data_IF_340840845398
#
_entry.id   IF_340840845398
#
_cell.length_a   1.000
_cell.length_b   1.000
_cell.length_c   1.000
_cell.angle_alpha   90.00
_cell.angle_beta   90.00
_cell.angle_gamma   90.00
#
_symmetry.space_group_name_H-M   'P 1'
#
loop_
_entity.id
_entity.type
_entity.pdbx_description
1 polymer ?
#
# COMPACT_ATOMS: atom_id res chain seq x y z
N UNK A 1 49.71 18.88 -74.44
CA UNK A 1 48.65 19.27 -73.65
C UNK A 1 47.60 17.70 -73.80
N UNK A 2 47.24 17.40 -72.77
CA UNK A 2 45.42 16.79 -73.08
C UNK A 2 45.49 16.96 -71.59
N UNK A 3 43.96 17.47 -72.18
CA UNK A 3 42.92 18.41 -70.90
C UNK A 3 42.63 17.18 -69.95
N UNK A 4 42.41 17.88 -68.89
CA UNK A 4 41.81 17.05 -67.49
C UNK A 4 39.95 17.39 -67.82
N UNK A 5 39.53 16.18 -68.31
CA UNK A 5 38.29 16.04 -68.22
C UNK A 5 37.18 16.03 -66.94
N UNK A 6 36.95 17.13 -66.50
CA UNK A 6 36.61 17.45 -64.96
C UNK A 6 34.95 16.75 -64.90
N UNK A 7 34.77 15.39 -64.34
CA UNK A 7 33.77 14.32 -64.16
C UNK A 7 32.89 15.25 -63.03
N UNK A 8 31.85 15.98 -63.41
CA UNK A 8 30.88 16.44 -62.20
C UNK A 8 30.17 15.18 -62.15
N UNK A 9 30.02 14.92 -60.72
CA UNK A 9 29.09 13.82 -60.04
C UNK A 9 27.96 14.73 -59.60
N UNK A 10 26.69 14.21 -60.53
CA UNK A 10 25.53 14.56 -59.94
C UNK A 10 25.15 13.76 -58.82
N UNK A 11 24.81 14.69 -57.56
CA UNK A 11 24.60 14.11 -56.16
C UNK A 11 22.90 14.21 -56.55
N UNK A 12 22.47 13.37 -56.12
CA UNK A 12 21.34 12.50 -56.82
C UNK A 12 20.16 12.59 -55.07
N UNK A 13 19.25 13.58 -54.88
CA UNK A 13 18.86 14.03 -53.67
C UNK A 13 17.73 13.12 -53.42
N UNK A 14 17.98 11.93 -52.74
CA UNK A 14 17.10 11.23 -52.25
C UNK A 14 15.96 11.85 -52.00
N UNK A 15 14.48 11.43 -52.19
CA UNK A 15 13.34 11.89 -51.32
C UNK A 15 13.08 11.74 -50.01
N UNK A 16 13.90 11.73 -49.08
CA UNK A 16 13.35 11.18 -47.83
C UNK A 16 12.38 11.70 -46.95
N UNK A 17 11.70 12.88 -47.68
CA UNK A 17 10.61 13.70 -46.41
C UNK A 17 9.33 13.34 -46.21
N UNK A 18 9.29 11.63 -46.58
CA UNK A 18 7.89 10.78 -45.80
C UNK A 18 7.97 10.06 -45.05
N UNK A 19 9.73 9.28 -45.04
CA UNK A 19 9.57 8.49 -43.59
C UNK A 19 9.72 9.17 -42.56
N UNK A 20 10.24 10.55 -42.18
CA UNK A 20 10.83 11.45 -41.17
C UNK A 20 9.47 11.23 -40.25
N UNK A 21 8.52 11.46 -41.16
CA UNK A 21 6.91 11.82 -40.71
C UNK A 21 6.87 10.49 -39.73
N UNK A 22 6.75 9.63 -40.28
CA UNK A 22 6.58 7.94 -39.81
C UNK A 22 7.37 7.66 -38.36
N UNK A 23 8.68 8.22 -38.59
CA UNK A 23 9.51 8.14 -37.79
C UNK A 23 9.26 8.62 -36.30
N UNK A 24 9.17 9.84 -36.69
CA UNK A 24 8.66 10.70 -35.54
C UNK A 24 7.02 9.87 -34.77
N UNK A 25 6.24 10.22 -35.74
CA UNK A 25 4.87 9.14 -35.23
C UNK A 25 5.57 8.08 -34.16
N UNK A 26 6.14 6.85 -34.85
CA UNK A 26 6.17 5.45 -34.11
C UNK A 26 6.95 5.83 -32.91
N UNK A 27 8.21 6.66 -32.85
CA UNK A 27 8.49 7.43 -31.64
C UNK A 27 7.68 8.02 -30.59
N UNK A 28 6.81 8.39 -31.09
CA UNK A 28 5.49 9.47 -30.17
C UNK A 28 4.56 8.16 -29.53
N UNK A 29 4.62 7.13 -30.59
CA UNK A 29 3.65 5.96 -29.98
C UNK A 29 4.30 5.38 -28.73
N UNK A 30 5.75 4.85 -29.27
CA UNK A 30 6.25 4.28 -28.44
C UNK A 30 6.40 4.44 -26.78
N UNK A 31 6.69 6.07 -27.31
CA UNK A 31 7.04 6.96 -25.86
C UNK A 31 5.17 6.70 -25.02
N UNK A 32 4.29 7.20 -25.82
CA UNK A 32 3.41 7.39 -25.23
C UNK A 32 3.04 5.76 -24.53
N UNK A 33 3.36 4.90 -24.94
CA UNK A 33 2.94 3.74 -24.22
C UNK A 33 4.17 3.65 -23.04
N UNK A 34 5.32 3.57 -23.20
CA UNK A 34 5.96 3.81 -22.28
C UNK A 34 5.52 4.75 -21.08
N UNK A 35 5.03 5.94 -20.80
CA UNK A 35 4.46 6.56 -19.90
C UNK A 35 3.07 6.18 -19.39
N UNK A 36 2.04 5.11 -20.51
CA UNK A 36 1.29 4.65 -19.47
C UNK A 36 1.60 3.29 -18.91
N UNK A 37 2.49 2.78 -18.66
CA UNK A 37 3.30 1.77 -18.61
C UNK A 37 3.52 2.55 -17.20
N UNK A 38 4.59 3.40 -17.09
CA UNK A 38 4.78 3.87 -16.06
C UNK A 38 4.21 4.80 -14.90
N UNK A 39 2.89 5.28 -15.34
CA UNK A 39 2.03 6.07 -14.80
C UNK A 39 1.06 4.40 -14.17
N UNK A 40 0.90 3.06 -14.65
CA UNK A 40 0.07 2.55 -13.71
C UNK A 40 1.26 1.59 -12.97
N UNK A 41 2.64 1.78 -12.80
CA UNK A 41 3.41 1.20 -11.71
C UNK A 41 3.44 2.19 -10.48
N UNK A 42 3.42 3.35 -11.16
CA UNK A 42 3.09 4.61 -9.79
C UNK A 42 1.99 4.38 -9.04
N UNK A 43 0.35 4.22 -9.62
CA UNK A 43 -0.48 3.98 -8.95
C UNK A 43 -0.35 2.65 -7.95
N UNK A 44 0.33 1.78 -8.46
CA UNK A 44 0.25 0.40 -7.43
C UNK A 44 1.39 0.86 -6.61
N UNK A 45 2.64 1.31 -6.73
CA UNK A 45 3.22 2.26 -5.50
C UNK A 45 2.92 2.84 -4.75
N UNK A 46 1.80 3.93 -5.08
CA UNK A 46 1.28 4.44 -4.38
C UNK A 46 0.76 3.87 -3.32
N UNK A 47 -0.68 2.74 -3.86
CA UNK A 47 -1.54 1.64 -2.94
C UNK A 47 -0.62 0.79 -2.04
N UNK A 48 0.36 0.75 -2.58
CA UNK A 48 1.65 -0.32 -1.72
C UNK A 48 1.58 0.92 -0.13
N UNK A 49 2.20 1.99 -0.59
CA UNK A 49 3.02 3.35 0.65
C UNK A 49 1.53 2.94 1.19
N UNK A 50 0.39 3.62 0.85
CA UNK A 50 -0.82 3.53 1.41
C UNK A 50 -1.02 2.36 2.48
N UNK A 51 -1.15 0.99 1.94
CA UNK A 51 -0.88 -0.35 3.05
C UNK A 51 -0.24 -0.42 3.91
N UNK A 52 0.96 -0.13 3.14
CA UNK A 52 2.12 0.24 4.40
C UNK A 52 1.92 1.17 5.96
N UNK A 53 1.78 2.12 5.25
CA UNK A 53 1.07 3.64 6.35
C UNK A 53 -0.12 2.82 7.17
N UNK A 54 -1.09 2.26 6.92
CA UNK A 54 -2.27 1.76 7.63
C UNK A 54 -1.78 0.35 8.62
N UNK A 55 -0.75 -0.21 8.06
CA UNK A 55 -0.34 -1.34 8.69
C UNK A 55 0.26 -1.07 10.03
N UNK A 56 1.52 0.36 9.58
CA UNK A 56 1.92 0.98 10.94
C UNK A 56 1.41 1.91 11.64
N UNK A 57 -0.12 2.32 11.21
CA UNK A 57 -1.15 2.97 12.82
C UNK A 57 -1.85 1.90 13.15
N UNK A 58 -2.30 0.67 12.53
CA UNK A 58 -2.51 -0.36 13.43
C UNK A 58 -1.36 -1.15 14.17
N UNK A 59 -0.17 -1.39 13.62
CA UNK A 59 0.83 -1.46 14.99
C UNK A 59 0.69 -0.96 16.47
N UNK A 60 0.97 0.72 15.78
CA UNK A 60 0.55 1.38 16.98
C UNK A 60 -0.50 1.55 17.81
N UNK A 61 -1.67 1.65 17.29
CA UNK A 61 -2.91 1.42 18.11
C UNK A 61 -2.85 -0.09 19.03
N UNK A 62 -2.22 -1.41 18.51
CA UNK A 62 -2.18 -2.41 18.53
C UNK A 62 -1.22 -2.54 19.83
N UNK A 63 -0.07 -2.00 19.95
CA UNK A 63 0.44 -1.55 20.93
C UNK A 63 0.00 -0.82 22.04
N UNK A 64 -0.75 0.48 21.84
CA UNK A 64 -1.17 1.42 22.58
C UNK A 64 -2.47 0.18 23.82
N UNK A 65 -3.08 -0.20 22.97
CA UNK A 65 -4.10 -1.58 23.75
C UNK A 65 -3.19 -2.08 24.80
N UNK A 66 -2.27 -3.02 23.99
CA UNK A 66 -1.41 -4.14 24.98
C UNK A 66 -0.74 -3.19 25.65
N UNK A 67 -0.18 -2.22 25.87
CA UNK A 67 0.45 -1.15 26.66
C UNK A 67 -0.16 -1.08 27.69
N UNK A 68 -2.10 -0.95 27.16
CA UNK A 68 -2.86 -0.43 28.67
C UNK A 68 -2.71 -1.88 28.93
N UNK A 69 -3.50 -3.11 28.83
CA UNK A 69 -3.45 -4.02 29.39
C UNK A 69 -2.18 -3.92 30.44
N UNK A 70 -1.18 -4.04 29.96
CA UNK A 70 0.06 -4.02 30.97
C UNK A 70 -0.01 -3.36 32.14
N UNK A 71 -0.07 -2.09 32.02
CA UNK A 71 -0.60 -0.83 32.96
C UNK A 71 -1.84 -1.02 33.88
N UNK A 72 -2.47 -1.98 33.12
CA UNK A 72 -3.68 -2.16 34.13
C UNK A 72 -3.59 -4.22 34.97
N UNK A 73 -2.86 -4.38 34.48
CA UNK A 73 -1.87 -5.82 35.01
C UNK A 73 -3.84 -6.82 34.50
N UNK A 74 -4.34 -5.96 33.26
CA UNK A 74 -5.73 -7.32 32.99
C UNK A 74 -5.48 -6.94 31.53
N UNK A 75 -6.01 -8.26 30.68
CA UNK A 75 -6.69 -8.74 29.52
C UNK A 75 -7.70 -7.89 28.81
N UNK A 76 -8.73 -7.57 30.24
CA UNK A 76 -10.07 -6.84 30.00
C UNK A 76 -9.22 -5.10 29.53
N UNK A 77 -9.76 -4.92 28.38
CA UNK A 77 -10.09 -3.89 27.92
C UNK A 77 -11.66 -2.89 27.76
N UNK A 78 -11.69 -1.71 27.75
CA UNK A 78 -13.13 -1.18 27.14
C UNK A 78 -13.00 -0.86 25.54
N UNK A 79 -13.52 -2.19 25.11
CA UNK A 79 -13.14 -2.69 23.50
C UNK A 79 -14.83 -1.28 23.16
N UNK A 80 -15.05 -0.61 23.75
CA UNK A 80 -16.27 0.77 23.04
C UNK A 80 -15.37 1.40 22.64
N UNK A 81 -14.52 1.69 23.84
CA UNK A 81 -13.76 3.54 23.60
C UNK A 81 -12.76 3.25 23.22
N UNK A 82 -12.20 1.59 22.46
CA UNK A 82 -10.92 1.46 21.94
C UNK A 82 -11.27 1.49 20.39
N UNK A 83 -13.02 0.81 20.07
CA UNK A 83 -13.51 0.49 18.79
C UNK A 83 -13.52 1.98 18.21
N UNK A 84 -14.31 3.41 18.80
CA UNK A 84 -13.86 4.66 18.59
C UNK A 84 -12.53 5.23 18.35
N UNK A 85 -11.42 4.90 19.28
CA UNK A 85 -10.19 5.19 18.72
C UNK A 85 -9.67 4.73 17.38
N UNK A 86 -9.57 3.50 17.46
CA UNK A 86 -9.33 2.60 16.25
C UNK A 86 -9.62 3.20 14.59
N UNK A 87 -11.34 3.48 14.84
CA UNK A 87 -11.66 4.41 13.80
C UNK A 87 -11.78 5.99 13.56
N UNK A 88 -10.94 5.94 14.37
CA UNK A 88 -10.63 7.90 14.29
C UNK A 88 -9.86 8.34 13.41
N UNK A 89 -10.26 8.45 12.82
CA UNK A 89 -9.06 8.80 11.31
C UNK A 89 -8.14 10.12 11.43
N UNK A 90 -8.77 10.98 11.86
CA UNK A 90 -8.29 12.51 12.33
C UNK A 90 -7.11 12.40 13.51
N UNK A 91 -6.99 11.24 14.33
CA UNK A 91 -6.17 11.29 15.36
C UNK A 91 -5.31 9.64 14.85
N UNK A 92 -5.11 9.35 13.40
CA UNK A 92 -4.19 8.50 13.41
C UNK A 92 -4.91 6.87 13.20
N UNK A 93 -6.06 6.99 13.13
CA UNK A 93 -6.94 5.49 13.00
C UNK A 93 -6.84 5.13 11.54
N UNK A 94 -8.11 3.83 11.60
CA UNK A 94 -8.36 3.43 10.39
C UNK A 94 -9.58 3.48 9.28
N UNK A 95 -9.75 3.52 8.50
CA UNK A 95 -11.03 3.73 7.78
C UNK A 95 -11.51 2.21 7.62
N UNK A 96 -12.91 2.48 8.07
CA UNK A 96 -14.08 1.14 8.26
C UNK A 96 -13.18 0.17 9.28
N UNK A 97 -12.61 0.65 10.54
CA UNK A 97 -11.82 -0.20 11.17
C UNK A 97 -13.03 -1.22 12.37
N UNK A 98 -12.26 -2.33 12.63
CA UNK A 98 -12.75 -3.08 14.25
C UNK A 98 -12.15 -3.47 14.75
N UNK A 99 -12.37 -3.54 15.89
CA UNK A 99 -11.73 -3.75 17.02
C UNK A 99 -12.41 -5.39 17.28
N UNK A 100 -11.51 -6.18 17.79
CA UNK A 100 -11.89 -7.57 18.40
C UNK A 100 -10.65 -8.27 19.33
N UNK A 101 -10.95 -8.06 20.89
CA UNK A 101 -9.96 -8.34 22.03
C UNK A 101 -10.54 -9.74 22.32
N UNK A 102 -9.65 -11.07 22.33
CA UNK A 102 -10.25 -12.04 22.77
C UNK A 102 -9.50 -13.03 23.44
N UNK A 103 -9.80 -13.14 24.64
CA UNK A 103 -8.75 -14.19 26.05
C UNK A 103 -8.31 -15.43 25.10
N UNK A 104 -7.29 -15.57 25.41
CA UNK A 104 -6.45 -17.02 25.05
C UNK A 104 -6.72 -17.89 25.91
N UNK A 105 -7.62 -18.91 25.46
CA UNK A 105 -8.08 -20.15 25.81
C UNK A 105 -6.98 -20.69 26.89
N UNK A 106 -6.69 -21.15 28.33
CA UNK A 106 -5.78 -21.75 29.09
C UNK A 106 -4.73 -21.08 29.21
N UNK A 107 -4.61 -19.77 28.70
CA UNK A 107 -3.75 -18.64 29.39
C UNK A 107 -3.80 -18.39 30.91
N UNK A 108 -3.19 -18.90 31.93
CA UNK A 108 -3.20 -18.34 32.96
C UNK A 108 -2.34 -18.24 33.99
N UNK A 109 -2.24 -16.78 34.61
CA UNK A 109 -1.60 -16.50 36.14
C UNK A 109 -1.27 -17.12 37.06
N UNK A 110 0.29 -17.46 37.09
CA UNK A 110 -0.32 -18.05 38.98
C UNK A 110 -1.31 -17.99 40.09
N UNK A 111 -2.26 -16.79 39.66
CA UNK A 111 -3.33 -15.93 40.42
C UNK A 111 -4.22 -17.09 39.67
N UNK A 112 -4.14 -17.80 38.99
CA UNK A 112 -5.64 -18.38 38.00
C UNK A 112 -6.46 -17.44 37.13
N UNK A 113 -5.51 -16.25 36.87
CA UNK A 113 -6.64 -15.63 36.24
C UNK A 113 -5.85 -15.44 34.72
N UNK A 114 -6.98 -15.01 33.64
CA UNK A 114 -6.39 -14.93 32.38
C UNK A 114 -5.45 -14.02 32.33
N UNK A 115 -4.19 -14.58 31.04
CA UNK A 115 -2.99 -13.60 31.43
C UNK A 115 -2.82 -13.11 29.83
N UNK A 116 -3.55 -13.52 28.68
CA UNK A 116 -3.26 -13.45 27.60
C UNK A 116 -4.06 -13.15 27.00
N UNK A 117 -4.43 -12.46 26.03
CA UNK A 117 -5.65 -11.66 24.87
C UNK A 117 -4.59 -11.25 23.47
N UNK A 118 -5.23 -11.70 22.72
CA UNK A 118 -5.28 -11.45 20.64
C UNK A 118 -6.15 -10.29 20.41
N UNK A 119 -5.43 -9.06 20.23
CA UNK A 119 -5.86 -8.01 19.75
C UNK A 119 -5.93 -7.90 17.89
N UNK A 120 -6.93 -8.29 18.05
CA UNK A 120 -7.57 -8.13 16.16
C UNK A 120 -7.59 -6.66 16.31
N UNK A 121 -7.34 -6.06 14.88
CA UNK A 121 -7.41 -4.74 14.11
C UNK A 121 -7.61 -5.24 12.55
N UNK A 122 -8.87 -5.16 12.32
CA UNK A 122 -9.39 -5.03 10.85
C UNK A 122 -9.90 -4.18 10.03
N UNK A 123 -9.15 -3.49 8.90
CA UNK A 123 -9.57 -2.03 8.18
C UNK A 123 -9.82 -2.84 6.89
N UNK A 124 -10.64 -1.34 6.27
CA UNK A 124 -10.64 -1.39 4.69
C UNK A 124 -10.40 -0.15 4.42
N UNK A 125 -10.16 -0.18 3.28
CA UNK A 125 -8.98 1.37 2.78
C UNK A 125 -10.90 1.56 2.24
N UNK A 126 -11.33 3.11 2.05
CA UNK A 126 -12.49 3.57 1.20
C UNK A 126 -13.00 3.40 0.18
N UNK A 127 -11.83 3.25 -0.79
CA UNK A 127 -11.70 2.83 -2.13
C UNK A 127 -12.42 1.53 -2.07
N UNK A 128 -12.10 0.14 -1.13
CA UNK A 128 -12.23 -1.20 -1.48
C UNK A 128 -14.18 -1.27 -1.02
N UNK A 129 -14.76 -2.16 -2.02
CA UNK A 129 -15.84 -2.69 -1.91
C UNK A 129 -16.06 -3.53 -0.45
N UNK A 130 -17.77 -3.45 -0.10
CA UNK A 130 -17.58 -3.81 0.96
C UNK A 130 -17.71 -5.70 1.11
N UNK A 131 -18.28 -6.05 0.35
CA UNK A 131 -18.60 -7.04 -0.38
C UNK A 131 -17.82 -8.07 -0.34
N UNK A 132 -16.44 -8.03 -0.53
CA UNK A 132 -15.45 -9.16 -1.27
C UNK A 132 -15.37 -9.74 0.24
N UNK A 133 -15.44 -10.76 0.46
CA UNK A 133 -15.16 -12.13 1.56
C UNK A 133 -14.12 -11.72 2.06
N UNK A 134 -12.98 -11.42 1.45
CA UNK A 134 -11.15 -11.16 1.83
C UNK A 134 -10.63 -9.68 1.77
N UNK A 135 -11.85 -9.24 1.97
CA UNK A 135 -11.89 -6.93 1.27
C UNK A 135 -11.28 -6.53 2.87
N UNK A 136 -10.80 -7.16 3.90
CA UNK A 136 -10.20 -6.47 4.97
C UNK A 136 -9.27 -6.75 5.40
N UNK A 137 -7.84 -5.82 5.21
CA UNK A 137 -6.67 -5.87 5.70
C UNK A 137 -6.89 -6.08 7.16
N UNK A 138 -6.41 -7.14 7.97
CA UNK A 138 -5.52 -7.43 9.44
C UNK A 138 -4.72 -7.44 10.15
N UNK A 139 -4.54 -6.83 11.17
CA UNK A 139 -3.01 -6.84 11.96
C UNK A 139 -3.63 -8.08 13.18
N UNK A 140 -3.13 -8.95 13.95
CA UNK A 140 -2.95 -9.53 14.82
C UNK A 140 -2.10 -9.43 16.59
N UNK A 141 -2.24 -8.76 17.16
CA UNK A 141 -1.17 -8.36 18.25
C UNK A 141 -1.44 -10.15 19.54
N UNK A 142 -0.49 -10.48 20.05
CA UNK A 142 -1.09 -11.33 21.31
C UNK A 142 -0.06 -10.64 22.34
N UNK A 143 -0.60 -10.20 23.38
CA UNK A 143 -0.54 -9.72 24.72
C UNK A 143 -0.24 -10.83 25.61
N UNK A 144 0.74 -11.18 26.62
CA UNK A 144 0.58 -12.24 27.80
C UNK A 144 1.02 -10.85 29.10
N UNK A 145 0.54 -11.05 29.93
CA UNK A 145 0.66 -10.58 31.17
C UNK A 145 1.56 -11.53 32.03
N UNK A 146 2.36 -10.74 32.82
CA UNK A 146 2.89 -11.82 33.73
C UNK A 146 2.46 -12.51 34.79
#
# INVERSE_FOLDING_TARGET
MPGLTMKTATHRHSPQAGIALIEVLVSLLLFSFGILGLAGMLTRAITVSIDAEDRNRAALLANEIASTMWLKNSVSVDTTAWQTRVSDMDNGGLPNATLTVTAVSGATSSAGTTNAADIVIAWRAVTREAAASNAASRLVTRVVLP
#
